data_IF_271667205154
#
_entry.id   IF_271667205154
#
_cell.length_a   1.000
_cell.length_b   1.000
_cell.length_c   1.000
_cell.angle_alpha   90.00
_cell.angle_beta   90.00
_cell.angle_gamma   90.00
#
_symmetry.space_group_name_H-M   'P 1'
#
loop_
_entity.id
_entity.type
_entity.pdbx_description
1 polymer ?
#
# COMPACT_ATOMS: atom_id res chain seq x y z
N UNK A 1 -32.48 11.47 2.40
CA UNK A 1 -30.99 11.99 1.72
C UNK A 1 -31.05 11.89 0.38
N UNK A 2 -31.12 12.81 -0.55
CA UNK A 2 -30.83 12.49 -2.00
C UNK A 2 -29.91 12.34 -2.43
N UNK A 3 -30.32 10.89 -3.25
CA UNK A 3 -28.65 10.04 -4.12
C UNK A 3 -28.92 11.50 -5.08
N UNK A 4 -26.85 11.56 -4.84
CA UNK A 4 -26.31 12.52 -5.29
C UNK A 4 -26.54 11.87 -6.69
N UNK A 5 -27.00 12.24 -7.77
CA UNK A 5 -26.79 11.88 -9.04
C UNK A 5 -25.80 12.21 -9.69
N UNK A 6 -25.24 11.46 -10.07
CA UNK A 6 -23.54 11.43 -9.99
C UNK A 6 -23.55 12.14 -11.52
N UNK A 7 -22.59 12.80 -11.82
CA UNK A 7 -22.46 13.70 -13.06
C UNK A 7 -21.58 12.90 -13.95
N UNK A 8 -22.17 12.58 -15.02
CA UNK A 8 -21.59 11.78 -16.08
C UNK A 8 -19.94 12.10 -15.97
N UNK A 9 -19.02 11.40 -15.73
CA UNK A 9 -17.70 11.85 -15.73
C UNK A 9 -17.27 12.02 -17.07
N UNK A 10 -16.61 13.19 -17.54
CA UNK A 10 -16.17 13.66 -18.88
C UNK A 10 -15.59 12.83 -19.47
N UNK A 11 -14.07 12.90 -18.36
CA UNK A 11 -12.53 11.91 -18.35
C UNK A 11 -12.64 11.36 -17.50
N UNK A 12 -12.16 10.00 -18.07
CA UNK A 12 -11.60 8.47 -17.36
C UNK A 12 -10.50 8.64 -17.29
N UNK A 13 -9.39 8.40 -16.73
CA UNK A 13 -8.01 7.56 -16.96
C UNK A 13 -7.72 6.48 -17.65
N UNK A 14 -7.01 6.57 -18.28
CA UNK A 14 -6.59 4.99 -18.74
C UNK A 14 -6.65 3.85 -17.99
N UNK A 15 -7.22 2.60 -17.77
CA UNK A 15 -7.73 1.85 -17.66
C UNK A 15 -6.00 1.31 -16.95
N UNK A 16 -4.94 0.95 -17.99
CA UNK A 16 -3.49 1.15 -17.96
C UNK A 16 -3.04 1.63 -16.84
N UNK A 17 -3.39 2.64 -16.70
CA UNK A 17 -2.43 3.74 -15.49
C UNK A 17 -2.39 3.05 -14.36
N UNK A 18 -1.26 3.31 -13.78
CA UNK A 18 -0.64 2.19 -12.61
C UNK A 18 0.44 3.14 -11.53
N UNK A 19 0.33 2.94 -10.52
CA UNK A 19 1.41 4.00 -9.96
C UNK A 19 2.85 3.45 -10.03
N UNK A 20 3.53 4.58 -9.94
CA UNK A 20 5.24 4.06 -10.10
C UNK A 20 5.81 3.89 -8.97
N UNK A 21 6.72 4.31 -8.75
CA UNK A 21 7.58 4.84 -6.91
C UNK A 21 6.80 5.53 -6.02
N UNK A 22 6.98 5.23 -4.76
CA UNK A 22 6.89 6.10 -3.90
C UNK A 22 8.11 7.11 -3.58
N UNK A 23 8.91 8.30 -3.69
CA UNK A 23 10.06 8.94 -3.42
C UNK A 23 9.51 9.40 -1.72
N UNK A 24 10.37 9.22 -0.88
CA UNK A 24 10.33 9.63 0.47
C UNK A 24 11.54 10.76 0.78
N UNK A 25 11.38 11.15 1.50
CA UNK A 25 12.74 12.54 1.93
C UNK A 25 13.15 11.67 3.43
N UNK A 26 13.96 11.39 3.46
CA UNK A 26 14.88 10.39 4.65
C UNK A 26 15.43 11.17 5.53
N UNK A 27 15.55 10.97 7.17
CA UNK A 27 16.67 11.55 7.83
C UNK A 27 18.52 10.91 7.88
N UNK A 28 18.30 9.64 7.61
CA UNK A 28 19.13 8.40 7.09
C UNK A 28 18.96 7.60 6.05
N UNK A 29 19.66 8.37 5.02
CA UNK A 29 19.43 7.20 3.57
C UNK A 29 19.90 5.23 3.89
N UNK A 30 20.92 5.77 4.31
CA UNK A 30 21.53 4.20 4.85
C UNK A 30 20.59 3.54 6.21
N UNK A 31 20.18 3.79 6.85
CA UNK A 31 19.01 3.21 7.94
C UNK A 31 18.10 2.90 6.92
N UNK A 32 17.94 3.43 6.27
CA UNK A 32 16.20 3.17 5.14
C UNK A 32 16.70 2.10 4.21
N UNK A 33 17.68 2.31 3.73
CA UNK A 33 17.93 1.33 2.71
C UNK A 33 18.49 -0.12 3.45
N UNK A 34 19.04 -0.35 4.32
CA UNK A 34 18.82 -1.29 5.35
C UNK A 34 17.49 -2.08 5.56
N UNK A 35 16.98 -0.90 6.36
CA UNK A 35 15.62 -1.57 6.43
C UNK A 35 14.96 -2.15 5.47
N UNK A 36 14.67 -1.46 4.45
CA UNK A 36 13.67 -2.02 2.74
C UNK A 36 14.66 -3.45 2.18
N UNK A 37 15.95 -3.61 2.50
CA UNK A 37 16.78 -4.71 2.15
C UNK A 37 16.16 -5.71 3.40
N UNK A 38 16.60 -5.60 4.83
CA UNK A 38 16.35 -6.52 5.50
C UNK A 38 14.93 -6.84 6.27
N UNK A 39 13.85 -6.31 5.67
CA UNK A 39 12.78 -6.34 6.34
C UNK A 39 11.68 -6.82 4.87
N UNK A 40 11.80 -6.25 3.83
CA UNK A 40 10.92 -6.52 3.01
C UNK A 40 12.09 -7.24 1.16
N UNK A 41 12.65 -7.36 1.90
CA UNK A 41 13.99 -7.74 0.73
C UNK A 41 13.84 -7.11 -0.88
N UNK A 42 13.59 -5.77 -0.81
CA UNK A 42 14.14 -5.16 -1.88
C UNK A 42 15.55 -5.17 -1.72
N UNK A 43 15.91 -5.08 -3.62
CA UNK A 43 16.77 -4.89 -3.74
C UNK A 43 17.30 -3.30 -4.22
N UNK A 44 18.69 -2.94 -4.04
CA UNK A 44 19.09 -1.34 -3.85
C UNK A 44 19.71 -0.94 -5.36
N UNK A 45 18.98 -1.02 -6.22
CA UNK A 45 19.37 -0.81 -7.77
C UNK A 45 20.17 0.11 -8.02
N UNK A 46 20.32 1.05 -7.58
CA UNK A 46 21.14 2.07 -7.58
C UNK A 46 21.14 3.14 -6.25
N UNK A 47 22.42 3.87 -6.11
CA UNK A 47 22.78 5.17 -4.88
C UNK A 47 23.64 5.77 -5.66
N UNK A 48 23.42 7.30 -5.70
CA UNK A 48 23.54 8.36 -5.86
C UNK A 48 23.77 9.76 -5.24
N UNK A 49 24.78 9.81 -4.85
CA UNK A 49 24.83 11.06 -3.88
C UNK A 49 23.61 11.07 -2.82
N UNK A 50 22.70 11.77 -2.68
CA UNK A 50 21.94 12.00 -1.60
C UNK A 50 20.94 10.78 -1.84
N UNK A 51 20.71 10.18 -2.96
CA UNK A 51 19.26 9.18 -3.19
C UNK A 51 19.99 8.11 -3.53
N UNK A 52 18.63 7.26 -3.26
CA UNK A 52 18.96 5.67 -3.79
C UNK A 52 17.78 5.26 -4.43
N UNK A 53 17.72 4.07 -5.30
CA UNK A 53 16.15 3.68 -5.70
C UNK A 53 16.35 2.17 -5.41
N UNK A 54 15.51 1.80 -5.01
CA UNK A 54 15.12 0.34 -4.61
C UNK A 54 13.73 0.03 -4.88
N UNK A 55 13.27 -1.60 -5.27
CA UNK A 55 12.81 -2.69 -5.58
C UNK A 55 12.69 -4.01 -5.64
N UNK A 56 11.77 -4.59 -5.81
CA UNK A 56 12.03 -6.12 -6.10
C UNK A 56 12.20 -7.08 -7.28
N UNK A 57 13.43 -5.61 -7.80
CA UNK A 57 14.18 -6.21 -8.98
C UNK A 57 14.11 -5.79 -10.33
N UNK A 58 12.66 -5.35 -10.93
CA UNK A 58 12.58 -4.85 -12.12
C UNK A 58 12.58 -3.45 -12.01
N UNK A 59 11.60 -2.64 -11.81
CA UNK A 59 11.18 -1.60 -11.59
C UNK A 59 11.43 -0.98 -9.68
N UNK A 60 12.36 0.63 -9.92
CA UNK A 60 12.11 1.29 -8.64
C UNK A 60 10.91 1.33 -8.21
N UNK A 61 10.36 0.85 -6.76
CA UNK A 61 9.20 0.96 -6.06
C UNK A 61 9.16 1.78 -5.08
N UNK A 62 10.87 2.00 -4.81
CA UNK A 62 10.81 3.26 -3.64
C UNK A 62 11.64 3.90 -4.34
N UNK A 63 12.03 5.18 -3.92
CA UNK A 63 12.62 6.29 -4.01
C UNK A 63 13.17 6.99 -2.75
N UNK A 64 14.29 6.74 -2.50
CA UNK A 64 14.75 7.27 -1.25
C UNK A 64 15.92 8.58 -1.47
N UNK A 65 15.10 9.87 -0.60
CA UNK A 65 16.30 11.03 -0.78
C UNK A 65 16.75 11.78 0.39
N UNK A 66 17.79 11.47 1.19
CA UNK A 66 18.61 12.46 2.49
C UNK A 66 18.34 14.18 2.64
N UNK A 67 17.50 14.01 3.18
CA UNK A 67 17.73 15.48 4.01
C UNK A 67 17.76 15.20 5.81
N UNK A 68 19.14 15.71 5.88
CA UNK A 68 19.43 15.37 7.08
C UNK A 68 18.63 16.01 8.34
N UNK A 69 18.39 15.82 9.39
CA UNK A 69 17.28 16.50 10.23
C UNK A 69 16.14 16.16 9.84
N UNK A 70 15.65 16.05 8.59
CA UNK A 70 14.26 15.47 7.95
C UNK A 70 13.35 14.56 9.42
N UNK A 71 12.21 15.08 9.92
CA UNK A 71 11.48 14.37 10.65
C UNK A 71 10.34 14.48 10.36
N UNK A 72 9.08 13.53 10.49
CA UNK A 72 7.61 13.40 10.59
C UNK A 72 7.14 14.60 11.34
N UNK A 73 6.23 15.68 10.73
CA UNK A 73 5.59 16.57 11.47
C UNK A 73 3.99 15.74 11.60
N UNK A 74 3.85 15.51 12.45
CA UNK A 74 2.01 15.16 12.48
C UNK A 74 0.80 16.18 12.29
N UNK A 75 0.00 15.63 12.54
CA UNK A 75 -1.21 16.43 11.92
C UNK A 75 -1.47 17.23 10.76
N UNK A 76 -0.18 17.29 9.43
CA UNK A 76 -0.12 17.89 8.57
C UNK A 76 -0.54 16.83 7.27
N UNK A 77 -0.79 17.31 5.78
CA UNK A 77 -1.30 16.52 4.66
C UNK A 77 0.01 15.85 4.31
N UNK A 78 -0.39 14.67 3.68
CA UNK A 78 0.67 14.37 3.19
C UNK A 78 0.36 12.68 3.52
N UNK A 79 1.39 12.10 3.25
CA UNK A 79 1.45 10.19 3.55
C UNK A 79 0.77 10.03 4.73
N UNK A 80 -0.80 8.81 4.27
CA UNK A 80 -0.66 8.12 5.69
C UNK A 80 0.42 6.71 5.45
N UNK A 81 -0.03 6.07 4.31
CA UNK A 81 0.65 4.48 4.27
C UNK A 81 1.42 4.87 2.81
N UNK A 82 1.79 3.79 1.95
CA UNK A 82 1.84 3.11 1.02
C UNK A 82 1.65 1.96 1.20
N UNK A 83 0.96 1.40 0.06
CA UNK A 83 1.18 -0.44 -0.26
C UNK A 83 1.81 -0.99 -0.80
N UNK A 84 2.51 -2.14 -0.36
CA UNK A 84 3.56 -2.90 -1.68
C UNK A 84 2.69 -3.83 -1.59
N UNK A 85 2.08 -4.37 -2.60
CA UNK A 85 1.41 -5.28 -3.54
C UNK A 85 2.28 -6.72 -3.64
N UNK A 86 2.07 -7.73 -2.94
CA UNK A 86 3.06 -8.80 -3.72
C UNK A 86 1.75 -9.76 -4.66
N UNK A 87 2.56 -10.46 -5.19
CA UNK A 87 1.50 -11.60 -6.14
C UNK A 87 1.13 -12.35 -5.97
N UNK A 88 1.51 -12.99 -4.48
CA UNK A 88 0.89 -14.53 -3.88
C UNK A 88 0.64 -14.16 -2.17
N UNK A 89 -0.17 -15.09 -1.65
CA UNK A 89 -0.78 -14.96 -0.41
C UNK A 89 0.75 -15.47 0.11
N UNK A 90 1.76 -16.40 -0.38
CA UNK A 90 2.83 -16.92 0.03
C UNK A 90 3.95 -15.86 0.31
N UNK A 91 3.49 -14.88 -0.55
CA UNK A 91 4.73 -13.87 -0.50
C UNK A 91 4.54 -12.72 0.54
N UNK A 92 3.02 -12.98 1.15
CA UNK A 92 2.85 -11.87 2.01
C UNK A 92 3.06 -13.18 3.28
N UNK A 93 3.56 -14.38 3.78
CA UNK A 93 3.80 -15.00 4.01
C UNK A 93 5.36 -15.02 4.62
N UNK A 94 5.81 -14.87 3.69
CA UNK A 94 7.35 -14.48 3.79
C UNK A 94 7.71 -13.32 3.95
N UNK A 95 7.23 -12.21 3.72
CA UNK A 95 7.32 -10.69 4.61
C UNK A 95 6.50 -10.75 6.00
N UNK A 96 5.21 -11.67 6.39
CA UNK A 96 4.64 -11.94 7.97
C UNK A 96 6.17 -12.32 8.65
N UNK A 97 6.70 -13.36 8.04
CA UNK A 97 7.83 -14.46 8.49
C UNK A 97 9.57 -12.85 8.77
N UNK A 98 9.40 -12.64 7.83
CA UNK A 98 10.50 -11.50 8.17
C UNK A 98 10.41 -10.28 9.00
N UNK A 99 9.30 -10.04 8.89
CA UNK A 99 8.66 -9.09 10.15
C UNK A 99 9.18 -9.50 11.44
N UNK A 100 8.55 -10.45 11.10
CA UNK A 100 8.73 -11.40 12.75
C UNK A 100 10.62 -11.89 12.94
N UNK A 101 11.07 -12.31 12.29
CA UNK A 101 12.63 -12.79 12.38
C UNK A 101 13.36 -11.32 12.13
N UNK A 102 13.20 -10.03 12.07
CA UNK A 102 13.56 -8.54 12.08
C UNK A 102 13.22 -7.65 13.18
N UNK A 103 12.29 -8.34 13.97
CA UNK A 103 11.72 -7.78 14.85
C UNK A 103 11.06 -6.52 14.68
N UNK A 104 10.57 -6.27 13.50
CA UNK A 104 10.19 -5.14 13.01
C UNK A 104 8.40 -4.96 13.67
N UNK A 105 8.38 -3.89 13.85
CA UNK A 105 6.74 -3.51 14.72
C UNK A 105 5.57 -3.70 13.70
N UNK A 106 4.92 -4.74 14.41
CA UNK A 106 3.35 -4.29 13.83
C UNK A 106 2.59 -3.99 14.07
N UNK A 107 1.94 -2.23 13.46
CA UNK A 107 0.71 -1.29 13.90
C UNK A 107 -0.29 -2.21 13.74
N UNK A 108 -0.66 -3.33 13.02
CA UNK A 108 -2.06 -4.01 12.58
C UNK A 108 -2.05 -5.32 11.51
N UNK A 109 -2.77 -6.06 11.80
CA UNK A 109 -3.39 -6.85 10.48
C UNK A 109 -4.68 -6.60 10.15
N UNK A 110 -5.13 -6.49 9.19
CA UNK A 110 -6.44 -6.18 8.38
C UNK A 110 -7.01 -7.53 7.44
N UNK A 111 -7.95 -7.86 7.34
CA UNK A 111 -8.73 -8.88 6.19
C UNK A 111 -9.55 -7.81 5.97
N UNK A 112 -9.09 -6.76 4.79
CA UNK A 112 -10.18 -5.84 3.92
C UNK A 112 -11.78 -6.66 3.29
N UNK A 113 -11.53 -7.73 3.33
CA UNK A 113 -12.47 -8.92 2.34
C UNK A 113 -11.83 -8.64 0.81
N UNK A 114 -11.13 -7.59 0.53
CA UNK A 114 -10.18 -8.04 -0.93
C UNK A 114 -9.11 -8.02 -1.08
N UNK A 115 -8.16 -8.04 -0.02
CA UNK A 115 -6.78 -8.26 0.54
C UNK A 115 -6.50 -8.08 1.66
N UNK A 116 -5.90 -9.56 2.28
CA UNK A 116 -4.82 -9.01 3.04
C UNK A 116 -3.86 -7.99 3.29
N UNK A 117 -3.72 -7.64 4.56
CA UNK A 117 -2.83 -5.80 4.74
C UNK A 117 -2.42 -6.39 6.06
N UNK A 118 -0.83 -5.96 6.32
CA UNK A 118 -0.03 -5.71 7.71
C UNK A 118 0.59 -4.56 7.57
N UNK A 119 0.30 -3.77 8.51
CA UNK A 119 1.07 -2.31 8.66
C UNK A 119 2.01 -2.30 9.36
N UNK A 120 2.54 -1.25 8.59
CA UNK A 120 4.22 -1.45 9.43
C UNK A 120 4.73 -0.25 9.59
N UNK A 121 5.57 -0.06 10.30
CA UNK A 121 6.70 1.35 9.93
C UNK A 121 7.91 0.98 9.64
N UNK A 122 8.50 1.66 8.67
CA UNK A 122 9.64 1.94 7.77
C UNK A 122 10.36 2.65 9.37
N UNK A 123 11.78 2.39 9.01
CA UNK A 123 12.91 2.94 10.19
C UNK A 123 12.08 4.55 10.91
N UNK A 124 12.10 4.83 10.12
CA UNK A 124 11.73 6.88 10.45
C UNK A 124 10.17 6.29 10.32
N UNK A 125 9.25 6.07 10.65
CA UNK A 125 7.44 5.72 10.63
C UNK A 125 6.92 5.98 9.94
N UNK A 126 7.29 6.39 8.52
CA UNK A 126 6.50 6.04 7.61
C UNK A 126 5.74 4.97 7.28
N UNK A 127 4.74 5.12 6.86
CA UNK A 127 3.50 3.81 6.78
C UNK A 127 3.99 3.09 6.18
N UNK A 128 3.71 1.27 6.09
CA UNK A 128 3.54 0.20 5.02
C UNK A 128 2.84 -0.25 5.44
N UNK A 129 1.98 -0.60 3.72
CA UNK A 129 0.96 -1.77 4.13
C UNK A 129 1.83 -2.88 3.05
N UNK A 130 2.16 -3.90 3.81
CA UNK A 130 2.01 -5.12 3.22
C UNK A 130 0.82 -6.03 2.61
N UNK A 131 0.51 -5.68 1.60
CA UNK A 131 -0.60 -6.99 1.06
C UNK A 131 -0.71 -7.43 -0.03
N UNK A 132 -1.84 -8.50 0.21
CA UNK A 132 -2.22 -9.45 -1.29
C UNK A 132 -3.92 -9.55 -1.29
N UNK A 133 -3.86 -9.03 -2.72
CA UNK A 133 -5.28 -8.90 -2.89
C UNK A 133 -5.54 -10.38 -3.52
N UNK A 134 -6.75 -10.78 -2.88
CA UNK A 134 -7.81 -11.79 -3.73
C UNK A 134 -8.46 -11.88 -4.93
N UNK A 135 -8.50 -13.12 -5.67
CA UNK A 135 -8.54 -12.69 -6.92
C UNK A 135 -10.15 -12.15 -6.86
N UNK A 136 -10.38 -11.11 -7.91
CA UNK A 136 -11.20 -10.19 -8.30
C UNK A 136 -12.71 -10.19 -8.16
N UNK A 137 -13.00 -11.76 -8.35
CA UNK A 137 -14.05 -12.60 -8.33
C UNK A 137 -14.87 -13.18 -7.00
N UNK A 138 -13.68 -13.05 -6.08
CA UNK A 138 -14.13 -13.54 -4.62
C UNK A 138 -14.66 -12.33 -3.85
N UNK A 139 -14.56 -10.70 -4.57
CA UNK A 139 -14.81 -9.78 -3.66
C UNK A 139 -15.92 -9.29 -3.70
N UNK A 140 -16.93 -9.03 -1.99
CA UNK A 140 -18.31 -8.97 -1.83
C UNK A 140 -18.36 -7.86 -2.41
N UNK A 141 -19.80 -7.43 -3.16
CA UNK A 141 -20.34 -6.18 -3.73
C UNK A 141 -20.13 -4.81 -2.53
N UNK A 142 -19.86 -3.90 -3.03
CA UNK A 142 -19.98 -2.75 -2.72
C UNK A 142 -20.44 -2.50 -1.53
N UNK A 143 -21.92 -2.88 -1.27
CA UNK A 143 -23.18 -2.85 -0.58
C UNK A 143 -22.79 -3.54 0.96
N UNK A 144 -22.53 -4.86 0.32
CA UNK A 144 -21.93 -5.79 1.41
C UNK A 144 -20.39 -5.41 2.49
N UNK A 145 -19.31 -5.08 1.82
CA UNK A 145 -18.23 -4.58 1.78
C UNK A 145 -18.16 -3.68 3.09
N UNK A 146 -19.15 -2.56 2.85
CA UNK A 146 -19.67 -1.23 3.81
C UNK A 146 -20.30 -1.81 5.31
N UNK A 147 -20.83 -3.24 4.83
CA UNK A 147 -21.55 -3.86 6.10
C UNK A 147 -20.59 -4.99 6.62
N UNK A 148 -19.63 -5.40 6.32
CA UNK A 148 -18.40 -6.02 6.86
C UNK A 148 -17.13 -5.39 7.32
N UNK A 149 -16.84 -4.23 6.82
CA UNK A 149 -16.24 -3.36 7.27
C UNK A 149 -14.57 -4.25 6.97
N UNK A 150 -14.11 -3.99 8.46
CA UNK A 150 -12.36 -4.95 8.61
C UNK A 150 -12.88 -6.39 9.08
N UNK A 151 -12.23 -7.23 8.97
CA UNK A 151 -12.03 -8.42 9.03
C UNK A 151 -11.04 -8.97 10.22
N UNK A 152 -10.65 -9.76 10.99
CA UNK A 152 -9.17 -9.96 11.43
C UNK A 152 -8.13 -11.10 10.32
N UNK A 153 -7.17 -10.69 10.29
CA UNK A 153 -6.54 -11.63 9.91
C UNK A 153 -5.64 -12.42 10.87
N UNK A 154 -5.43 -13.96 10.66
CA UNK A 154 -5.28 -14.95 11.06
C UNK A 154 -3.79 -15.23 10.68
N UNK A 155 -2.72 -14.97 11.67
CA UNK A 155 -0.91 -15.01 11.10
C UNK A 155 -0.83 -16.48 10.67
N UNK A 156 -1.33 -17.38 12.10
CA UNK A 156 -0.96 -18.62 11.89
C UNK A 156 -1.52 -19.11 10.63
N UNK A 157 -3.20 -18.66 10.38
CA UNK A 157 -3.30 -19.76 9.05
C UNK A 157 -2.41 -18.76 7.76
N UNK A 158 -2.04 -17.67 7.79
CA UNK A 158 -1.24 -17.20 6.50
C UNK A 158 0.54 -17.61 6.79
N UNK A 159 0.79 -17.82 8.01
CA UNK A 159 1.94 -18.52 7.97
C UNK A 159 2.04 -20.09 7.62
N UNK A 160 1.12 -20.55 7.38
CA UNK A 160 0.81 -21.58 7.29
C UNK A 160 0.76 -22.42 5.78
N UNK A 161 0.94 -20.68 4.63
CA UNK A 161 1.60 -20.83 3.66
C UNK A 161 2.78 -21.36 3.45
N UNK A 162 3.81 -21.33 4.17
CA UNK A 162 5.29 -21.88 4.22
C UNK A 162 5.04 -22.87 4.48
N UNK A 163 4.19 -23.74 4.89
CA UNK A 163 4.65 -25.38 4.98
C UNK A 163 3.90 -25.83 3.84
N UNK A 164 3.23 -25.61 2.98
CA UNK A 164 2.51 -25.70 2.15
C UNK A 164 3.55 -25.76 1.09
N UNK A 165 4.18 -24.46 0.77
CA UNK A 165 5.43 -24.50 -0.30
C UNK A 165 6.74 -24.13 0.64
N UNK A 166 7.45 -25.30 0.10
CA UNK A 166 8.99 -24.64 1.21
C UNK A 166 9.89 -24.17 -0.06
N UNK A 167 9.72 -23.95 -1.08
CA UNK A 167 10.33 -23.20 -1.93
C UNK A 167 11.58 -22.12 -1.14
N UNK A 168 12.66 -22.12 -1.26
CA UNK A 168 13.61 -21.19 -0.99
C UNK A 168 12.86 -19.57 -1.17
N UNK A 169 12.52 -18.26 -0.51
CA UNK A 169 12.75 -17.36 -0.60
C UNK A 169 13.80 -16.45 -1.05
N UNK A 170 13.55 -16.17 -2.21
CA UNK A 170 15.31 -15.50 -2.77
C UNK A 170 15.20 -13.71 -2.86
N UNK A 171 14.10 -13.16 -2.15
CA UNK A 171 13.94 -12.03 -1.98
C UNK A 171 12.60 -11.19 -2.39
N UNK A 172 11.62 -10.39 -2.60
CA UNK A 172 10.82 -10.02 -3.33
C UNK A 172 10.79 -10.05 -4.27
N UNK A 173 9.57 -10.56 -4.92
CA UNK A 173 9.11 -11.26 -5.83
C UNK A 173 9.24 -9.73 -7.06
N UNK A 174 9.81 -9.99 -8.19
CA UNK A 174 9.57 -9.00 -9.07
C UNK A 174 8.51 -8.59 -9.40
N UNK A 175 7.43 -9.21 -9.31
CA UNK A 175 5.78 -8.92 -9.97
C UNK A 175 5.57 -7.85 -9.06
N UNK A 176 5.85 -7.86 -7.40
CA UNK A 176 5.85 -7.03 -6.69
C UNK A 176 5.36 -5.73 -7.32
N UNK A 177 4.41 -4.41 -6.38
CA UNK A 177 3.95 -3.39 -7.40
C UNK A 177 3.55 -2.61 -6.41
N UNK A 178 3.60 -1.29 -5.86
CA UNK A 178 3.15 -0.37 -5.52
C UNK A 178 1.41 -0.19 -5.83
N UNK A 179 1.00 -0.25 -4.82
CA UNK A 179 -0.99 -1.26 -5.10
C UNK A 179 -1.58 0.32 -5.10
N UNK A 180 -1.55 1.29 -3.93
CA UNK A 180 -1.85 2.08 -3.41
C UNK A 180 -1.45 3.15 -2.46
N UNK A 181 -1.97 4.18 -2.54
CA UNK A 181 -1.42 5.43 -1.32
C UNK A 181 -2.85 5.46 -0.82
N UNK A 182 -2.27 5.77 1.12
CA UNK A 182 -3.33 6.44 1.58
C UNK A 182 -2.74 8.16 1.95
N UNK A 183 -3.50 9.07 1.62
CA UNK A 183 -3.32 10.69 2.02
C UNK A 183 -3.73 11.23 3.10
N UNK A 184 -3.13 11.68 3.71
CA UNK A 184 -3.92 13.00 4.56
C UNK A 184 -4.39 14.28 3.73
N UNK A 185 -5.65 15.07 3.80
CA UNK A 185 -5.82 15.96 3.11
C UNK A 185 -7.03 17.06 3.94
N UNK A 186 -6.07 18.14 3.70
CA UNK A 186 -6.91 19.13 4.30
C UNK A 186 -8.25 19.63 4.16
N UNK A 187 -8.88 19.14 2.66
CA UNK A 187 -10.47 18.66 2.77
C UNK A 187 -10.46 17.82 1.36
N UNK A 188 -11.72 17.01 2.06
CA UNK A 188 -12.04 15.65 1.24
C UNK A 188 -12.68 16.45 0.10
N UNK A 189 -13.54 17.15 -0.27
CA UNK A 189 -14.43 17.86 -1.31
C UNK A 189 -13.17 18.32 -2.38
N UNK A 190 -12.50 18.91 -1.83
CA UNK A 190 -11.55 19.24 -2.87
C UNK A 190 -10.21 18.37 -3.64
N UNK A 191 -9.92 17.36 -2.58
CA UNK A 191 -9.28 16.56 -3.10
C UNK A 191 -10.02 15.66 -4.04
N UNK A 192 -11.32 15.04 -3.58
CA UNK A 192 -12.33 14.55 -4.26
C UNK A 192 -12.40 15.38 -5.84
N UNK A 193 -13.08 16.28 -5.77
CA UNK A 193 -12.90 17.15 -7.05
C UNK A 193 -11.46 16.83 -8.06
N UNK A 194 -10.14 16.90 -7.71
CA UNK A 194 -8.67 16.43 -8.06
C UNK A 194 -8.91 15.52 -8.68
N UNK A 195 -9.04 14.58 -8.09
CA UNK A 195 -8.74 13.06 -8.15
C UNK A 195 -9.61 12.17 -9.40
N UNK A 196 -11.33 13.12 -9.06
CA UNK A 196 -12.19 11.79 -9.67
C UNK A 196 -12.45 13.13 -11.32
N UNK A 197 -12.37 14.03 -11.31
CA UNK A 197 -12.91 15.53 -12.10
C UNK A 197 -11.67 15.80 -12.96
N UNK A 198 -10.32 15.97 -12.34
CA UNK A 198 -9.53 16.80 -13.12
C UNK A 198 -8.33 15.29 -13.89
N UNK A 199 -7.71 14.46 -12.27
CA UNK A 199 -7.11 12.80 -13.27
C UNK A 199 -8.13 11.71 -13.76
N UNK A 200 -9.46 11.98 -13.59
CA UNK A 200 -10.24 11.08 -14.14
C UNK A 200 -10.28 9.80 -13.22
N UNK A 201 -9.70 9.46 -11.83
CA UNK A 201 -9.84 8.30 -11.34
C UNK A 201 -11.63 8.32 -10.95
N UNK A 202 -11.81 6.70 -11.08
CA UNK A 202 -13.26 6.67 -10.57
C UNK A 202 -12.93 6.24 -9.06
N UNK A 203 -14.11 6.56 -8.53
CA UNK A 203 -13.91 6.26 -6.79
C UNK A 203 -14.94 4.47 -6.68
N UNK A 204 -13.55 3.55 -6.65
CA UNK A 204 -14.41 2.36 -6.12
C UNK A 204 -15.34 2.24 -5.20
N UNK A 205 -14.82 2.91 -3.94
CA UNK A 205 -16.04 3.15 -2.92
C UNK A 205 -16.22 4.50 -2.43
N UNK A 206 -17.18 5.06 -1.97
CA UNK A 206 -17.80 6.12 -1.61
C UNK A 206 -18.27 6.27 0.14
N UNK A 207 -17.21 6.12 0.94
CA UNK A 207 -17.98 6.11 2.35
C UNK A 207 -18.41 7.39 2.62
N UNK A 208 -19.86 7.92 2.83
CA UNK A 208 -20.12 9.14 3.19
C UNK A 208 -20.09 9.13 4.58
N UNK A 209 -18.86 9.87 5.37
CA UNK A 209 -18.82 10.46 6.99
C UNK A 209 -19.62 10.56 7.93
N UNK A 210 -19.93 9.86 8.56
CA UNK A 210 -20.44 10.31 9.61
C UNK A 210 -19.85 9.66 10.36
N UNK A 211 -18.69 10.64 11.51
CA UNK A 211 -18.03 9.68 12.61
C UNK A 211 -16.41 8.57 11.62
N UNK A 212 -15.43 9.29 12.11
CA UNK A 212 -14.21 8.44 12.77
C UNK A 212 -13.40 7.06 12.00
N UNK A 213 -12.71 7.56 10.73
CA UNK A 213 -11.92 6.39 10.04
C UNK A 213 -11.83 5.10 9.31
N UNK A 214 -11.91 5.22 8.38
CA UNK A 214 -11.87 4.19 7.19
C UNK A 214 -10.75 4.46 6.19
N UNK A 215 -10.72 3.23 5.78
CA UNK A 215 -9.49 3.82 4.52
C UNK A 215 -10.22 3.38 3.20
N UNK A 216 -9.85 4.09 1.97
CA UNK A 216 -9.90 3.88 0.94
C UNK A 216 -8.86 3.72 -0.03
N UNK A 217 -8.84 2.18 -0.85
CA UNK A 217 -7.90 1.30 -1.79
C UNK A 217 -8.76 2.25 -3.24
N UNK A 218 -7.93 2.89 -3.78
CA UNK A 218 -7.44 3.23 -5.04
C UNK A 218 -6.85 2.18 -5.73
N UNK A 219 -7.52 1.45 -6.72
CA UNK A 219 -6.39 0.35 -7.87
C UNK A 219 -7.43 0.98 -9.10
N UNK A 220 -6.58 0.56 -9.99
CA UNK A 220 -7.22 1.02 -11.41
C UNK A 220 -7.32 -0.20 -11.57
N UNK A 221 -8.81 -0.82 -11.76
CA UNK A 221 -9.27 -1.51 -12.62
C UNK A 221 -8.66 -2.11 -14.41
N UNK A 222 -7.71 -2.75 -14.17
CA UNK A 222 -7.82 -4.06 -15.75
C UNK A 222 -8.52 -4.97 -16.01
N UNK A 223 -9.17 -5.57 -16.46
CA UNK A 223 -9.68 -7.18 -17.23
C UNK A 223 -8.47 -7.46 -17.41
N UNK A 224 -8.11 -9.36 -17.13
CA UNK A 224 -7.80 -9.73 -18.08
C UNK A 224 -8.90 -10.84 -18.13
#
# INVERSE_FOLDING_TARGET
>A
MPVQVQTKQEFVIHPAAALGYVHLTTADLDRQITFYQSVLGFKLHWKKDATAGLGAGRDDLLRLTELRGAGRVRGTTGLYHFAVLVPTRWELAHLLRRVVDTHAHIQGMVNHYTHLAIYIPDAEGNGIELAWDFPREQWPEAAELVRLGNGPLDPEELLGELERDLSPWTGANPDTRIGHVHLHVADLDAAGRFYQDVLGFQATFLYSHRAERLEGCGGTGAPA
#
